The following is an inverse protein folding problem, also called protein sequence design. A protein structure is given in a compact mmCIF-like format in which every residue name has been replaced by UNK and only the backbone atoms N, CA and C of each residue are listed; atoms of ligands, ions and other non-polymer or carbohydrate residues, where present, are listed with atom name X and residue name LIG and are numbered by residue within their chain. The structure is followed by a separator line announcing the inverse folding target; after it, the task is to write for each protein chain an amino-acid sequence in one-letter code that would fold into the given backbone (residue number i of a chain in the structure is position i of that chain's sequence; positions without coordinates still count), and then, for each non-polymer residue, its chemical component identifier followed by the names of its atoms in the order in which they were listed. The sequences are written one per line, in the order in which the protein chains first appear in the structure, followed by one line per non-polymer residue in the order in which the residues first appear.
data_IF_900336730523
#
_entry.id   IF_900336730523
#
_cell.length_a   1.000
_cell.length_b   1.000
_cell.length_c   1.000
_cell.angle_alpha   90.00
_cell.angle_beta   90.00
_cell.angle_gamma   90.00
#
_symmetry.space_group_name_H-M   'P 1'
#
loop_
_entity.id
_entity.type
_entity.pdbx_description
1 polymer ?
#
# COMPACT_ATOMS: atom_id res chain seq x y z
N UNK A 1 8.11 53.56 59.92
CA UNK A 1 7.82 54.73 59.55
C UNK A 1 7.44 54.37 57.66
N UNK A 2 6.86 54.66 57.52
CA UNK A 2 6.37 55.11 56.12
C UNK A 2 6.69 54.53 55.16
N UNK A 3 5.86 53.58 54.30
CA UNK A 3 4.80 54.02 53.47
C UNK A 3 5.16 54.64 51.91
N UNK A 4 4.15 53.90 50.82
CA UNK A 4 4.42 54.17 49.54
C UNK A 4 4.56 53.03 48.67
N UNK A 5 3.54 52.32 47.97
CA UNK A 5 3.15 52.32 46.39
C UNK A 5 2.28 53.59 45.75
N UNK A 6 3.03 53.16 44.39
CA UNK A 6 2.16 53.06 43.54
C UNK A 6 2.48 52.28 42.12
N UNK A 7 1.58 51.22 41.98
CA UNK A 7 1.20 51.52 40.10
C UNK A 7 2.04 51.34 39.05
N UNK A 8 1.78 50.28 38.20
CA UNK A 8 0.86 49.43 37.04
C UNK A 8 2.30 49.58 35.98
N UNK A 9 2.18 48.79 34.95
CA UNK A 9 2.16 48.36 33.24
C UNK A 9 2.15 46.86 33.10
N UNK A 10 1.89 46.02 33.36
CA UNK A 10 1.62 45.33 32.38
C UNK A 10 0.53 44.55 31.78
N UNK A 11 0.09 44.34 30.91
CA UNK A 11 -0.50 43.88 29.67
C UNK A 11 -2.00 42.71 30.54
N UNK A 12 -3.06 42.89 31.02
CA UNK A 12 -3.94 42.07 31.02
C UNK A 12 -4.33 40.81 29.71
N UNK A 13 -3.90 39.94 30.45
CA UNK A 13 -4.65 38.84 29.19
C UNK A 13 -4.84 37.91 30.46
N UNK A 14 -6.00 37.76 31.27
CA UNK A 14 -6.66 36.72 31.85
C UNK A 14 -7.48 36.09 31.13
N UNK A 15 -6.84 34.77 31.35
CA UNK A 15 -7.36 33.38 30.63
C UNK A 15 -8.84 33.03 31.20
N UNK A 16 -9.75 33.27 29.58
CA UNK A 16 -11.33 33.67 30.70
C UNK A 16 -11.40 31.65 30.88
N UNK A 17 -10.96 30.52 31.34
CA UNK A 17 -11.14 29.39 31.22
C UNK A 17 -10.99 29.12 33.11
N UNK A 18 -10.21 30.91 33.45
CA UNK A 18 -10.31 30.62 35.17
C UNK A 18 -11.68 31.40 36.16
N UNK A 19 -12.53 32.08 35.45
CA UNK A 19 -13.09 33.07 35.80
C UNK A 19 -14.65 32.15 36.30
N UNK A 20 -14.91 31.19 35.74
CA UNK A 20 -16.37 30.47 36.09
C UNK A 20 -15.97 29.81 37.93
N UNK A 21 -14.89 29.93 38.67
CA UNK A 21 -14.97 29.30 39.82
C UNK A 21 -14.87 30.20 40.82
N UNK A 22 -14.94 31.62 40.57
CA UNK A 22 -14.81 32.64 41.73
C UNK A 22 -16.23 32.98 41.66
N UNK A 23 -17.27 33.12 41.07
CA UNK A 23 -18.84 33.14 41.21
C UNK A 23 -19.45 32.42 41.52
N UNK A 24 -19.37 32.70 43.30
CA UNK A 24 -20.22 32.02 44.13
C UNK A 24 -21.56 32.26 43.80
N UNK A 25 -22.48 31.31 43.50
CA UNK A 25 -24.30 30.96 43.54
C UNK A 25 -24.75 32.46 42.97
N UNK A 26 -25.14 32.55 42.16
CA UNK A 26 -26.79 32.83 41.29
C UNK A 26 -27.24 32.25 40.36
N UNK A 27 -27.25 31.08 40.06
CA UNK A 27 -28.22 30.34 39.19
C UNK A 27 -28.38 28.86 40.46
N UNK A 28 -29.66 28.65 40.96
CA UNK A 28 -30.65 27.67 41.27
C UNK A 28 -31.10 27.50 39.86
N UNK A 29 -29.94 26.18 39.06
CA UNK A 29 -30.64 25.92 38.45
C UNK A 29 -31.93 24.25 39.37
N UNK A 30 -33.31 24.48 39.24
CA UNK A 30 -33.98 23.99 39.65
C UNK A 30 -34.33 22.48 39.26
N UNK A 31 -34.04 21.57 40.28
CA UNK A 31 -33.36 19.74 40.23
C UNK A 31 -35.53 19.08 39.66
N UNK A 32 -36.23 19.81 38.70
CA UNK A 32 -37.21 19.30 38.09
C UNK A 32 -37.03 18.54 36.81
N UNK A 33 -36.72 16.96 36.67
CA UNK A 33 -36.55 16.38 35.99
C UNK A 33 -35.46 15.42 35.79
N UNK A 34 -35.38 14.79 36.69
CA UNK A 34 -34.56 13.72 37.01
C UNK A 34 -35.28 12.41 37.14
N UNK A 35 -35.53 12.01 35.74
CA UNK A 35 -36.32 10.66 35.81
C UNK A 35 -35.86 10.12 34.67
N UNK A 36 -34.68 10.21 34.14
CA UNK A 36 -33.97 9.25 33.15
C UNK A 36 -33.01 8.79 33.96
N UNK A 37 -32.37 7.76 34.36
CA UNK A 37 -31.35 7.19 34.54
C UNK A 37 -30.06 7.87 33.71
N UNK A 38 -29.44 8.72 34.18
CA UNK A 38 -27.78 9.31 34.06
C UNK A 38 -26.96 8.37 33.69
N UNK A 39 -27.09 7.65 31.92
CA UNK A 39 -25.75 6.69 32.27
C UNK A 39 -24.12 7.02 32.07
N UNK A 40 -24.33 6.00 33.26
CA UNK A 40 -22.69 6.29 33.96
C UNK A 40 -21.50 6.37 33.29
N UNK A 41 -21.62 6.13 32.21
CA UNK A 41 -20.44 6.26 31.08
C UNK A 41 -20.40 7.61 30.12
N UNK A 42 -21.53 8.51 30.46
CA UNK A 42 -21.30 9.55 29.67
C UNK A 42 -20.18 10.62 29.90
N UNK A 43 -19.67 10.53 29.21
CA UNK A 43 -18.16 11.53 29.59
C UNK A 43 -18.38 12.65 28.55
N UNK A 44 -18.35 13.34 29.07
CA UNK A 44 -18.50 14.67 28.49
C UNK A 44 -16.87 15.04 27.86
N UNK A 45 -16.86 15.11 26.86
CA UNK A 45 -15.52 15.36 26.26
C UNK A 45 -14.73 14.38 25.72
N UNK A 46 -15.67 13.09 24.79
CA UNK A 46 -14.62 12.04 24.47
C UNK A 46 -14.76 12.69 22.96
N UNK A 47 -13.79 13.41 22.21
CA UNK A 47 -13.72 13.45 20.88
C UNK A 47 -14.59 12.28 19.91
N UNK A 48 -15.30 12.63 18.90
CA UNK A 48 -15.96 11.74 18.12
C UNK A 48 -14.82 11.60 17.08
N UNK A 49 -14.02 10.21 17.03
CA UNK A 49 -13.01 9.95 15.81
C UNK A 49 -13.67 10.01 14.68
N UNK A 50 -13.43 11.49 13.47
CA UNK A 50 -13.70 11.16 12.53
C UNK A 50 -13.18 10.35 11.76
N UNK A 51 -13.56 9.48 11.24
CA UNK A 51 -13.19 8.40 10.45
C UNK A 51 -13.47 9.03 8.59
N UNK A 52 -12.56 10.07 7.43
CA UNK A 52 -13.19 9.95 6.48
C UNK A 52 -13.54 8.59 5.90
N UNK A 53 -14.42 8.86 5.54
CA UNK A 53 -14.75 7.58 3.95
C UNK A 53 -14.29 7.45 2.91
N UNK A 54 -13.18 6.48 2.74
CA UNK A 54 -12.39 6.29 1.88
C UNK A 54 -12.96 5.58 0.23
N UNK A 55 -13.10 6.02 -0.68
CA UNK A 55 -14.00 5.72 -2.02
C UNK A 55 -12.91 4.80 -2.50
N UNK A 56 -13.83 3.79 -3.18
CA UNK A 56 -13.62 2.69 -3.78
C UNK A 56 -12.30 2.85 -4.95
N UNK A 57 -12.25 3.88 -5.64
CA UNK A 57 -11.13 4.37 -6.44
C UNK A 57 -10.33 5.22 -6.34
N UNK A 58 -10.27 5.10 -4.68
CA UNK A 58 -8.83 5.75 -3.92
C UNK A 58 -7.68 5.66 -4.40
N UNK A 59 -7.39 4.42 -4.73
CA UNK A 59 -6.36 4.27 -5.25
C UNK A 59 -5.82 4.99 -6.86
N UNK A 60 -6.94 5.16 -7.71
CA UNK A 60 -6.39 6.25 -8.62
C UNK A 60 -6.14 7.89 -8.34
N UNK A 61 -6.04 8.48 -7.49
CA UNK A 61 -6.45 9.32 -6.93
C UNK A 61 -4.06 9.80 -6.83
N UNK A 62 -3.51 8.68 -6.70
CA UNK A 62 -1.98 8.38 -6.57
C UNK A 62 -1.10 7.86 -7.49
N UNK A 63 -0.31 8.09 -8.18
CA UNK A 63 0.97 7.06 -8.95
C UNK A 63 0.85 6.23 -8.02
N UNK A 64 1.63 6.00 -6.90
CA UNK A 64 2.10 5.13 -5.63
C UNK A 64 1.11 4.26 -5.44
N UNK A 65 -0.35 4.74 -5.31
CA UNK A 65 -1.68 3.94 -5.23
C UNK A 65 -1.46 3.33 -6.48
N UNK A 66 -1.65 3.61 -7.52
CA UNK A 66 -1.67 2.52 -8.77
C UNK A 66 -0.95 1.93 -9.16
N UNK A 67 0.33 2.41 -8.90
CA UNK A 67 1.45 1.45 -9.28
C UNK A 67 1.28 0.15 -8.44
N UNK A 68 0.65 0.15 -6.82
CA UNK A 68 0.69 -0.82 -6.33
C UNK A 68 -0.44 -1.96 -5.85
N UNK A 69 -1.96 -0.96 -6.80
CA UNK A 69 -2.47 -2.26 -7.12
C UNK A 69 -2.45 -2.72 -8.27
N UNK A 70 -1.64 -2.00 -9.35
CA UNK A 70 -1.32 -2.34 -10.28
C UNK A 70 -0.21 -3.90 -10.32
N UNK A 71 0.62 -3.58 -9.36
CA UNK A 71 1.12 -4.39 -8.51
C UNK A 71 0.64 -5.81 -8.69
N UNK A 72 -0.90 -5.77 -7.57
CA UNK A 72 -1.06 -6.87 -7.01
C UNK A 72 -2.03 -7.51 -8.24
N UNK A 73 -2.67 -6.72 -9.10
CA UNK A 73 -3.50 -7.42 -10.11
C UNK A 73 -2.43 -8.15 -11.11
N UNK A 74 -1.06 -7.83 -11.32
CA UNK A 74 -0.39 -8.83 -11.87
C UNK A 74 -0.42 -10.22 -11.08
N UNK A 75 -0.69 -10.40 -9.78
CA UNK A 75 -1.12 -12.05 -9.54
C UNK A 75 -1.83 -12.98 -10.18
N UNK A 76 -2.93 -12.17 -10.87
CA UNK A 76 -4.01 -12.26 -11.72
C UNK A 76 -3.34 -13.44 -12.55
N UNK A 77 -2.60 -12.32 -13.28
CA UNK A 77 -1.77 -12.66 -14.99
C UNK A 77 -0.98 -13.70 -14.59
N UNK A 78 -0.38 -13.76 -13.47
CA UNK A 78 1.03 -14.96 -13.57
C UNK A 78 0.13 -16.15 -12.95
N UNK A 79 -1.06 -15.99 -12.41
CA UNK A 79 -1.98 -17.35 -12.23
C UNK A 79 -2.08 -18.14 -13.48
N UNK A 80 -2.55 -16.79 -14.15
CA UNK A 80 -2.66 -17.56 -15.65
C UNK A 80 -2.12 -17.90 -16.09
N UNK A 81 -0.78 -17.78 -16.17
CA UNK A 81 0.08 -18.14 -17.33
C UNK A 81 0.75 -19.22 -16.60
N UNK A 82 0.51 -19.63 -14.96
CA UNK A 82 0.65 -21.01 -15.06
C UNK A 82 -0.41 -22.07 -14.80
N UNK A 83 -1.85 -21.70 -15.26
CA UNK A 83 -2.32 -22.20 -15.78
C UNK A 83 -2.27 -22.54 -17.04
N UNK A 84 -2.24 -21.99 -17.94
CA UNK A 84 -1.92 -21.93 -19.07
C UNK A 84 -0.20 -23.10 -19.65
N UNK A 85 0.22 -23.38 -18.89
CA UNK A 85 1.25 -23.98 -18.76
C UNK A 85 0.83 -25.73 -18.45
N UNK A 86 0.31 -25.15 -17.47
CA UNK A 86 -0.60 -27.04 -17.01
C UNK A 86 -1.23 -27.42 -17.63
N UNK A 87 -2.26 -26.78 -18.93
CA UNK A 87 -3.10 -26.77 -20.28
C UNK A 87 -2.02 -27.53 -21.27
N UNK A 88 -0.60 -26.63 -21.64
CA UNK A 88 0.29 -26.65 -22.56
C UNK A 88 0.88 -28.49 -21.94
N UNK A 89 0.62 -28.38 -20.44
CA UNK A 89 1.35 -29.85 -20.51
C UNK A 89 0.59 -31.27 -21.06
N UNK A 90 -0.71 -31.21 -20.46
CA UNK A 90 -1.93 -31.76 -21.44
C UNK A 90 -2.34 -32.04 -22.48
N UNK A 91 -2.25 -31.17 -23.14
CA UNK A 91 -2.35 -31.10 -24.49
C UNK A 91 -1.14 -31.74 -25.00
N UNK A 92 0.28 -31.87 -24.61
CA UNK A 92 1.37 -32.23 -25.27
C UNK A 92 1.48 -33.90 -24.95
N UNK A 93 0.40 -34.26 -23.88
CA UNK A 93 0.16 -35.79 -23.40
C UNK A 93 -1.06 -36.59 -24.31
N UNK A 94 -1.94 -35.69 -24.81
CA UNK A 94 -3.00 -35.82 -25.94
C UNK A 94 -2.23 -36.11 -27.20
N UNK A 95 -1.23 -36.00 -27.39
CA UNK A 95 -1.13 -36.26 -29.12
C UNK A 95 -0.68 -35.09 -29.92
N UNK A 96 0.07 -35.16 -31.05
CA UNK A 96 0.19 -34.14 -32.27
C UNK A 96 -0.86 -33.59 -32.65
N UNK A 97 -2.25 -33.96 -32.75
CA UNK A 97 -3.60 -33.07 -33.57
C UNK A 97 -3.89 -32.14 -32.28
N UNK A 98 -4.00 -32.51 -31.13
CA UNK A 98 -4.51 -31.43 -29.85
C UNK A 98 -3.32 -30.33 -29.77
N UNK A 99 -1.64 -30.82 -29.76
CA UNK A 99 -0.92 -29.66 -29.99
C UNK A 99 -1.18 -28.81 -31.12
N UNK A 100 -1.05 -29.62 -32.88
CA UNK A 100 -1.84 -28.67 -33.37
C UNK A 100 -2.24 -27.61 -33.04
N UNK A 101 -3.73 -28.07 -32.46
CA UNK A 101 -5.00 -27.07 -32.58
C UNK A 101 -4.89 -26.30 -31.74
N UNK A 102 -3.97 -26.55 -30.50
CA UNK A 102 -4.04 -25.27 -29.70
C UNK A 102 -2.62 -24.33 -30.45
N UNK A 103 -1.92 -24.84 -30.65
CA UNK A 103 -1.06 -23.99 -31.79
C UNK A 103 -1.47 -22.96 -32.51
N UNK A 104 -2.75 -23.31 -33.05
CA UNK A 104 -3.38 -22.73 -34.41
C UNK A 104 -4.02 -21.51 -33.71
N UNK A 105 -5.10 -21.90 -32.12
CA UNK A 105 -5.55 -20.91 -31.25
C UNK A 105 -4.63 -20.03 -30.93
N UNK A 106 -3.38 -20.44 -30.12
CA UNK A 106 -2.39 -19.35 -29.95
C UNK A 106 -1.93 -18.47 -31.25
N UNK A 107 -1.84 -19.17 -32.22
CA UNK A 107 -1.70 -18.05 -33.41
C UNK A 107 -2.90 -16.98 -33.87
N UNK A 108 -3.51 -17.01 -33.30
CA UNK A 108 -4.57 -15.84 -33.57
C UNK A 108 -4.08 -14.60 -33.22
N UNK A 109 -4.08 -13.59 -33.41
CA UNK A 109 -4.17 -12.25 -33.43
C UNK A 109 -4.44 -11.75 -32.12
N UNK A 110 -5.81 -12.19 -31.71
CA UNK A 110 -6.27 -11.50 -30.45
C UNK A 110 -5.63 -12.33 -29.53
N UNK A 111 -5.53 -13.40 -29.51
CA UNK A 111 -4.54 -14.44 -28.10
C UNK A 111 -3.33 -13.97 -28.31
N UNK A 112 -2.61 -13.83 -29.19
CA UNK A 112 -1.03 -13.39 -28.85
C UNK A 112 -1.04 -11.72 -28.86
N UNK A 113 -2.05 -10.72 -29.26
CA UNK A 113 -2.14 -9.35 -27.90
C UNK A 113 -2.01 -9.36 -26.77
N UNK A 114 -3.23 -10.82 -26.17
CA UNK A 114 -3.30 -10.48 -24.98
C UNK A 114 -2.45 -11.10 -24.17
N UNK A 115 -1.87 -12.63 -24.87
CA UNK A 115 -0.65 -13.00 -24.02
C UNK A 115 1.01 -11.80 -24.37
N UNK A 116 0.72 -11.05 -25.46
CA UNK A 116 1.76 -9.98 -25.24
C UNK A 116 1.63 -8.72 -23.85
N UNK A 117 -0.04 -8.25 -23.82
CA UNK A 117 -0.03 -7.40 -22.23
C UNK A 117 0.31 -8.60 -21.19
N UNK A 118 -0.34 -10.01 -20.95
CA UNK A 118 -0.17 -10.55 -20.31
C UNK A 118 1.83 -10.79 -20.03
N UNK A 119 2.21 -10.85 -20.86
CA UNK A 119 4.12 -10.63 -20.78
C UNK A 119 4.69 -9.30 -19.90
N UNK A 120 3.82 -7.98 -20.63
CA UNK A 120 4.08 -7.09 -19.85
C UNK A 120 4.08 -6.79 -18.61
N UNK A 121 2.67 -7.33 -18.05
CA UNK A 121 2.43 -7.74 -17.13
C UNK A 121 3.57 -8.30 -16.30
N UNK A 122 3.93 -9.22 -16.54
CA UNK A 122 4.83 -10.19 -15.94
C UNK A 122 6.15 -9.42 -15.91
N UNK A 123 6.94 -8.70 -16.68
CA UNK A 123 7.60 -7.52 -16.59
C UNK A 123 7.56 -6.76 -15.56
N UNK A 124 6.41 -6.18 -16.05
CA UNK A 124 6.15 -5.23 -14.89
C UNK A 124 6.13 -5.87 -13.06
N UNK A 125 5.52 -7.00 -13.24
CA UNK A 125 5.80 -7.87 -11.99
C UNK A 125 6.95 -8.45 -11.52
N UNK A 126 7.93 -8.88 -12.54
CA UNK A 126 9.27 -9.06 -12.53
C UNK A 126 10.09 -7.73 -11.68
N UNK A 127 9.86 -6.48 -12.74
CA UNK A 127 10.98 -5.13 -12.13
C UNK A 127 10.56 -4.65 -10.99
N UNK A 128 9.22 -4.67 -10.67
CA UNK A 128 8.32 -4.19 -9.14
C UNK A 128 9.13 -5.21 -7.54
N UNK A 129 9.00 -6.56 -8.29
CA UNK A 129 9.42 -7.39 -7.14
C UNK A 129 10.92 -7.31 -7.00
N UNK A 130 11.89 -7.19 -8.14
CA UNK A 130 13.71 -7.04 -8.06
C UNK A 130 13.44 -5.68 -7.20
N UNK A 131 13.17 -4.63 -7.67
CA UNK A 131 13.45 -3.53 -7.02
C UNK A 131 12.65 -3.23 -5.24
N UNK A 132 12.38 -4.05 -5.13
CA UNK A 132 11.68 -4.50 -3.41
C UNK A 132 12.60 -5.28 -2.97
N UNK A 133 12.74 -6.36 -3.79
CA UNK A 133 13.72 -7.82 -2.95
C UNK A 133 14.97 -7.12 -2.21
N UNK A 134 15.77 -6.41 -3.03
CA UNK A 134 17.05 -6.34 -2.12
C UNK A 134 16.99 -5.21 -0.87
N UNK A 135 15.63 -4.58 -0.35
CA UNK A 135 15.50 -3.53 0.84
C UNK A 135 14.94 -5.00 1.83
N UNK A 136 14.76 -6.34 1.14
CA UNK A 136 14.76 -7.22 2.31
C UNK A 136 15.78 -7.80 3.01
N UNK A 137 16.87 -7.48 2.11
CA UNK A 137 18.00 -8.03 2.93
C UNK A 137 19.24 -7.15 3.17
N UNK A 138 19.69 -7.23 4.26
CA UNK A 138 20.36 -6.27 4.90
C UNK A 138 21.46 -7.13 4.71
N UNK A 139 22.34 -7.35 3.74
CA UNK A 139 23.76 -7.63 3.96
C UNK A 139 24.94 -6.87 4.13
N UNK A 140 25.31 -7.70 5.37
CA UNK A 140 26.67 -7.35 5.81
C UNK A 140 28.00 -8.15 5.81
N UNK A 141 28.82 -7.74 4.70
CA UNK A 141 30.17 -8.54 4.14
C UNK A 141 30.97 -8.06 4.43
N UNK A 142 32.16 -8.32 5.34
CA UNK A 142 33.75 -7.63 5.84
C UNK A 142 33.05 -6.59 7.05
N UNK A 143 32.59 -7.10 7.74
CA UNK A 143 31.82 -5.62 8.57
C UNK A 143 31.32 -4.37 7.97
N UNK A 144 31.64 -4.18 6.50
CA UNK A 144 30.66 -3.00 5.48
C UNK A 144 29.63 -3.44 5.62
N UNK A 145 28.22 -2.64 5.60
CA UNK A 145 27.14 -2.56 5.28
C UNK A 145 27.41 -2.69 3.34
N UNK A 146 27.30 -3.76 2.73
CA UNK A 146 26.72 -3.49 0.94
C UNK A 146 25.89 -2.77 0.73
N UNK A 147 26.61 -1.50 -0.03
CA UNK A 147 25.01 -0.83 -0.83
C UNK A 147 24.47 -1.69 -1.78
N UNK A 148 22.88 -1.44 -1.06
CA UNK A 148 21.75 -1.92 -1.73
C UNK A 148 21.55 -1.83 -3.12
N UNK A 149 22.35 -0.91 -3.79
CA UNK A 149 22.64 -0.80 -5.50
C UNK A 149 23.22 -1.93 -6.25
N UNK A 150 24.25 -2.50 -5.20
CA UNK A 150 25.22 -3.48 -5.42
C UNK A 150 24.56 -4.49 -5.69
N UNK A 151 23.66 -5.11 -4.73
CA UNK A 151 22.75 -6.25 -4.45
C UNK A 151 21.48 -5.78 -5.73
N UNK A 152 20.95 -4.70 -6.13
CA UNK A 152 20.17 -4.63 -6.85
C UNK A 152 20.81 -4.72 -8.60
N UNK A 153 21.68 -4.59 -8.78
CA UNK A 153 22.85 -4.81 -9.89
C UNK A 153 22.73 -6.12 -10.13
N UNK A 154 23.38 -6.84 -8.93
CA UNK A 154 23.51 -8.15 -8.91
C UNK A 154 22.13 -9.01 -9.68
N UNK A 155 20.99 -8.58 -9.07
CA UNK A 155 19.91 -9.40 -9.53
C UNK A 155 19.15 -9.19 -11.02
N UNK A 156 19.61 -7.57 -11.34
CA UNK A 156 19.63 -7.19 -12.51
C UNK A 156 20.00 -8.51 -13.82
N UNK A 157 21.82 -8.25 -13.14
CA UNK A 157 22.43 -8.86 -13.77
C UNK A 157 22.47 -10.27 -14.10
N UNK A 158 21.64 -10.93 -13.15
CA UNK A 158 21.09 -12.80 -13.09
C UNK A 158 20.35 -12.95 -14.03
N UNK A 159 19.16 -11.50 -13.91
CA UNK A 159 18.17 -11.74 -14.38
C UNK A 159 18.45 -11.48 -16.24
N UNK A 160 19.49 -10.97 -16.72
CA UNK A 160 19.48 -10.70 -17.74
C UNK A 160 20.02 -11.68 -18.44
N UNK A 161 21.03 -12.26 -17.49
CA UNK A 161 21.75 -13.41 -17.91
C UNK A 161 21.32 -14.82 -18.54
N UNK A 162 20.10 -15.00 -17.27
CA UNK A 162 19.23 -16.33 -17.67
C UNK A 162 18.25 -15.95 -18.79
N UNK A 163 17.66 -14.80 -18.53
CA UNK A 163 17.20 -14.60 -20.15
C UNK A 163 17.93 -14.48 -21.08
N UNK A 164 18.67 -14.20 -21.33
CA UNK A 164 19.75 -14.15 -22.66
C UNK A 164 20.24 -16.20 -23.16
N UNK A 165 20.52 -16.59 -21.81
CA UNK A 165 20.52 -18.07 -21.56
C UNK A 165 19.57 -19.00 -22.66
N UNK A 166 18.05 -18.52 -21.55
CA UNK A 166 17.11 -18.95 -22.59
C UNK A 166 16.94 -18.59 -23.88
N UNK A 167 16.87 -17.58 -23.93
CA UNK A 167 17.07 -17.04 -25.48
C UNK A 167 17.59 -17.73 -26.57
N UNK A 168 18.65 -18.00 -26.24
CA UNK A 168 19.83 -18.56 -27.04
C UNK A 168 19.56 -20.08 -27.39
N UNK A 169 19.18 -20.73 -26.02
CA UNK A 169 18.70 -21.97 -25.80
C UNK A 169 17.42 -22.29 -26.75
N UNK A 170 16.43 -21.56 -27.02
CA UNK A 170 15.34 -21.47 -27.90
C UNK A 170 15.76 -21.40 -29.11
N UNK A 171 16.71 -20.50 -29.75
CA UNK A 171 16.69 -20.07 -31.03
C UNK A 171 17.86 -21.04 -31.87
N UNK A 172 18.61 -21.72 -30.84
CA UNK A 172 19.57 -22.50 -31.28
C UNK A 172 18.62 -24.22 -31.76
N UNK A 173 17.71 -24.21 -31.59
CA UNK A 173 17.11 -25.67 -32.34
C UNK A 173 16.73 -25.35 -33.51
#
# INVERSE_FOLDING_TARGET
MLRGLPEERGPGRSHPALQGLRDGGLLQIRPHALGGAVNPEYRPYHPKSYRPRVPIFWWLRQWAYLKFIARELTCVLVAYSAVMLLVLVVVVDQGQAAYLEFVDWLSRPSVVAFHVAVLLGALFHTVTWLNVAPMAIVLKVSGRRVPARAVLLGHYFAWVVCSAVLAWALIQK
#
